data_IF_940509118220
#
_entry.id   IF_940509118220
#
_cell.length_a   1.000
_cell.length_b   1.000
_cell.length_c   1.000
_cell.angle_alpha   90.00
_cell.angle_beta   90.00
_cell.angle_gamma   90.00
#
_symmetry.space_group_name_H-M   'P 1'
#
loop_
_entity.id
_entity.type
_entity.pdbx_description
1 polymer ?
#
# COMPACT_ATOMS: atom_id res chain seq x y z
N UNK A 1 19.22 17.27 -4.89
CA UNK A 1 17.93 17.47 -3.85
C UNK A 1 17.24 16.32 -3.71
N UNK A 2 16.26 16.52 -4.41
CA UNK A 2 15.09 15.36 -4.10
C UNK A 2 15.65 13.50 -4.12
N UNK A 3 16.69 13.56 -4.56
CA UNK A 3 17.29 12.22 -4.22
C UNK A 3 17.77 12.14 -2.97
N UNK A 4 18.20 13.03 -2.25
CA UNK A 4 17.99 13.00 -0.85
C UNK A 4 16.97 12.87 0.22
N UNK A 5 15.86 13.52 -0.25
CA UNK A 5 14.74 13.15 0.37
C UNK A 5 13.81 12.29 0.27
N UNK A 6 14.26 11.15 -0.55
CA UNK A 6 13.83 9.59 -0.74
C UNK A 6 14.00 8.85 0.53
N UNK A 7 15.95 9.04 0.70
CA UNK A 7 16.66 8.79 2.12
C UNK A 7 15.80 9.03 3.38
N UNK A 8 15.59 10.65 3.34
CA UNK A 8 14.53 11.07 4.66
C UNK A 8 13.25 11.32 4.65
N UNK A 9 12.75 10.01 4.21
CA UNK A 9 11.51 9.23 4.63
C UNK A 9 11.37 9.49 6.38
N UNK A 10 10.31 9.76 6.81
CA UNK A 10 9.74 9.47 8.21
C UNK A 10 8.28 9.30 8.52
N UNK A 11 7.84 8.32 9.36
CA UNK A 11 6.32 8.66 9.33
C UNK A 11 6.19 10.06 10.09
N UNK A 12 5.10 10.38 9.64
CA UNK A 12 4.15 11.98 10.25
C UNK A 12 3.85 11.44 11.10
N UNK A 13 3.71 11.73 12.56
CA UNK A 13 2.87 11.66 13.84
C UNK A 13 1.56 12.66 13.49
N UNK A 14 2.36 13.93 12.88
CA UNK A 14 1.31 15.08 13.02
C UNK A 14 0.09 14.77 12.39
N UNK A 15 0.06 14.16 11.55
CA UNK A 15 -0.87 13.73 10.20
C UNK A 15 -1.66 11.98 10.49
N UNK A 16 -3.24 12.48 10.23
CA UNK A 16 -4.00 11.38 10.98
C UNK A 16 -4.75 11.39 9.25
N UNK A 17 -5.35 10.38 9.57
CA UNK A 17 -6.39 10.18 8.28
C UNK A 17 -7.99 9.31 9.46
N UNK A 18 -8.62 10.50 9.42
CA UNK A 18 -10.24 10.10 9.98
C UNK A 18 -11.53 10.06 9.28
N UNK A 19 -12.28 9.01 9.74
CA UNK A 19 -13.39 8.97 9.29
C UNK A 19 -14.32 10.00 9.84
N UNK A 20 -14.21 10.91 10.89
CA UNK A 20 -15.18 11.64 10.95
C UNK A 20 -14.41 12.79 12.31
N UNK A 21 -14.68 13.53 12.82
CA UNK A 21 -13.48 14.50 14.17
C UNK A 21 -14.20 13.34 15.30
N UNK A 22 -13.91 13.69 16.14
CA UNK A 22 -13.92 12.67 17.22
C UNK A 22 -15.11 13.26 18.18
N UNK A 23 -16.01 12.82 18.86
CA UNK A 23 -17.24 13.62 19.11
C UNK A 23 -16.62 14.47 20.88
N UNK A 24 -16.93 15.36 21.31
CA UNK A 24 -17.21 16.71 21.88
C UNK A 24 -17.00 15.55 23.48
N UNK A 25 -17.24 14.66 23.63
CA UNK A 25 -17.40 13.90 24.70
C UNK A 25 -15.77 13.74 24.94
N UNK A 26 -15.14 13.07 23.87
CA UNK A 26 -14.22 12.19 24.25
C UNK A 26 -13.15 13.09 23.20
N UNK A 27 -12.51 14.59 23.16
CA UNK A 27 -11.85 15.05 21.94
C UNK A 27 -10.77 13.91 21.78
N UNK A 28 -9.99 13.64 22.76
CA UNK A 28 -8.41 12.74 22.44
C UNK A 28 -8.89 11.25 21.74
N UNK A 29 -9.76 10.80 21.54
CA UNK A 29 -10.10 9.84 20.86
C UNK A 29 -9.36 9.63 19.65
N UNK A 30 -8.66 8.65 18.94
CA UNK A 30 -8.21 8.85 17.49
C UNK A 30 -9.10 7.70 16.70
N UNK A 31 -9.57 8.66 16.00
CA UNK A 31 -10.75 8.17 14.56
C UNK A 31 -9.98 7.48 13.83
N UNK A 32 -10.24 5.90 13.38
CA UNK A 32 -9.18 5.55 12.44
C UNK A 32 -9.60 6.17 11.01
N UNK A 33 -9.32 5.64 9.96
CA UNK A 33 -9.31 5.75 8.50
C UNK A 33 -10.93 5.03 8.46
N UNK A 34 -10.67 3.68 8.75
CA UNK A 34 -11.70 2.83 8.80
C UNK A 34 -11.77 1.99 10.10
N UNK A 35 -13.08 1.44 9.87
CA UNK A 35 -13.37 0.70 11.30
C UNK A 35 -13.12 -1.03 11.07
N UNK A 36 -11.99 -1.03 10.33
CA UNK A 36 -11.58 -2.45 10.16
C UNK A 36 -10.24 -2.51 9.57
N UNK A 37 -9.54 -3.59 9.14
CA UNK A 37 -8.64 -3.08 8.27
C UNK A 37 -8.47 -2.10 6.93
N UNK A 38 -7.68 -1.67 6.75
CA UNK A 38 -7.30 -0.55 5.54
C UNK A 38 -6.52 -1.85 4.56
N UNK A 39 -7.16 -2.24 3.44
CA UNK A 39 -6.65 -3.19 2.76
C UNK A 39 -5.61 -2.71 1.66
N UNK A 40 -6.27 -1.82 0.61
CA UNK A 40 -6.10 -0.81 -0.77
C UNK A 40 -5.25 0.40 -0.60
N UNK A 41 -4.56 1.06 -0.97
CA UNK A 41 -4.44 2.39 -1.13
C UNK A 41 -3.80 2.81 -2.79
N UNK A 42 -4.63 3.53 -3.33
CA UNK A 42 -4.44 4.39 -4.22
C UNK A 42 -4.39 5.96 -4.72
N UNK A 43 -3.53 6.58 -5.27
CA UNK A 43 -3.62 7.97 -5.60
C UNK A 43 -3.67 8.19 -6.98
N UNK A 44 -4.51 9.57 -7.15
CA UNK A 44 -4.72 10.12 -8.52
C UNK A 44 -3.27 9.72 -9.06
N UNK A 45 -2.86 9.54 -10.21
CA UNK A 45 -1.25 9.55 -10.77
C UNK A 45 -1.27 10.94 -11.27
N UNK A 46 -2.35 12.22 -12.05
CA UNK A 46 -2.35 12.97 -12.86
C UNK A 46 -1.72 14.50 -11.90
N UNK A 47 -2.56 14.62 -10.46
CA UNK A 47 -2.19 15.83 -10.00
C UNK A 47 -1.99 15.07 -8.69
N UNK A 48 -1.78 13.70 -8.47
CA UNK A 48 -1.59 13.36 -6.94
C UNK A 48 -2.06 13.83 -5.55
N UNK A 49 -3.67 14.39 -5.70
CA UNK A 49 -4.25 15.12 -4.91
C UNK A 49 -4.81 14.22 -4.30
N UNK A 50 -6.06 13.41 -4.93
CA UNK A 50 -6.94 12.45 -4.41
C UNK A 50 -6.32 10.86 -4.05
N UNK A 51 -6.53 10.66 -3.00
CA UNK A 51 -6.02 9.06 -2.13
C UNK A 51 -7.29 8.29 -1.88
N UNK A 52 -7.62 7.35 -2.42
CA UNK A 52 -8.59 6.16 -2.05
C UNK A 52 -8.15 5.15 -1.30
N UNK A 53 -8.79 4.88 -0.24
CA UNK A 53 -8.79 3.54 0.68
C UNK A 53 -9.74 2.71 0.79
N UNK A 54 -9.05 1.52 0.97
CA UNK A 54 -10.36 0.13 1.10
C UNK A 54 -10.19 -0.40 2.03
N UNK A 55 -11.55 -0.74 2.54
CA UNK A 55 -11.14 -1.20 4.12
C UNK A 55 -12.16 -2.84 3.96
N UNK A 56 -11.62 -3.52 5.09
CA UNK A 56 -12.09 -5.17 4.83
C UNK A 56 -13.81 -4.82 5.99
N UNK A 57 -13.73 -3.61 5.80
CA UNK A 57 -15.59 -3.19 6.48
C UNK A 57 -16.20 -2.99 5.11
N UNK A 58 -15.86 -3.21 3.84
CA UNK A 58 -16.39 -2.86 2.88
C UNK A 58 -16.78 -1.83 2.19
N UNK A 59 -16.00 -0.55 2.80
CA UNK A 59 -15.89 0.89 2.47
C UNK A 59 -14.90 1.40 1.69
N UNK A 60 -15.43 2.74 0.88
CA UNK A 60 -14.11 2.64 0.00
C UNK A 60 -14.08 4.68 0.48
N UNK A 61 -13.53 5.25 1.19
CA UNK A 61 -13.10 6.78 1.15
C UNK A 61 -12.12 7.02 0.22
N UNK A 62 -12.43 8.55 -0.03
CA UNK A 62 -11.39 8.96 -0.94
C UNK A 62 -11.49 10.27 -0.32
N UNK A 63 -10.23 10.80 0.34
CA UNK A 63 -9.32 12.02 1.13
C UNK A 63 -8.59 12.90 -0.16
N UNK A 64 -8.83 14.51 -0.01
CA UNK A 64 -8.18 15.30 -0.46
C UNK A 64 -6.87 15.30 0.17
N UNK A 65 -6.01 15.67 0.03
CA UNK A 65 -4.51 15.43 0.10
C UNK A 65 -3.74 16.62 0.06
N UNK A 66 -4.42 17.67 -0.59
CA UNK A 66 -4.14 19.25 -0.37
C UNK A 66 -5.65 20.00 0.18
N UNK A 67 -6.35 19.58 0.99
CA UNK A 67 -7.70 19.90 1.81
C UNK A 67 -6.94 20.55 2.73
N UNK A 68 -6.94 21.79 3.44
CA UNK A 68 -6.62 22.17 4.69
C UNK A 68 -6.90 20.83 5.71
N UNK A 69 -6.38 20.72 6.93
CA UNK A 69 -6.11 18.95 7.81
C UNK A 69 -6.86 20.18 8.37
N UNK A 70 -7.78 19.36 9.19
CA UNK A 70 -8.64 20.02 10.11
C UNK A 70 -7.75 19.74 11.75
N UNK A 71 -7.64 20.51 12.74
CA UNK A 71 -7.12 20.63 13.78
C UNK A 71 -7.55 19.44 14.92
N UNK A 72 -7.25 18.59 15.26
CA UNK A 72 -7.86 17.81 16.62
C UNK A 72 -7.15 18.01 17.88
N UNK A 73 -7.07 17.71 19.03
CA UNK A 73 -6.15 17.73 19.98
C UNK A 73 -5.44 16.41 19.92
N UNK A 74 -5.19 15.85 19.10
CA UNK A 74 -4.53 14.84 18.75
C UNK A 74 -3.54 15.17 17.85
N UNK A 75 -3.66 16.09 17.14
CA UNK A 75 -2.94 16.57 15.81
C UNK A 75 -3.98 16.67 14.88
N UNK A 76 -3.08 17.30 13.73
CA UNK A 76 -3.96 17.88 12.39
C UNK A 76 -4.22 16.27 11.81
N UNK A 77 -5.69 16.01 10.85
CA UNK A 77 -6.37 15.08 10.30
C UNK A 77 -6.72 15.51 8.86
N UNK A 78 -6.95 14.53 8.18
CA UNK A 78 -7.76 15.01 7.02
C UNK A 78 -8.68 14.10 7.42
N UNK A 79 -9.96 14.76 6.81
CA UNK A 79 -11.49 13.73 7.25
C UNK A 79 -11.84 13.21 5.71
N UNK A 80 -12.72 12.25 5.70
CA UNK A 80 -12.90 11.32 4.38
C UNK A 80 -13.99 12.79 3.64
N UNK A 81 -13.51 12.82 2.55
CA UNK A 81 -14.05 13.80 1.90
C UNK A 81 -15.79 13.45 1.54
N UNK A 82 -15.75 11.66 1.32
CA UNK A 82 -17.19 11.03 0.49
C UNK A 82 -16.58 9.63 1.14
N UNK A 83 -17.49 8.56 1.43
CA UNK A 83 -17.63 7.27 1.51
C UNK A 83 -18.59 6.56 1.02
N UNK A 84 -18.25 5.42 0.05
CA UNK A 84 -18.84 4.47 -0.36
C UNK A 84 -19.17 3.28 0.71
N UNK A 85 -20.41 3.01 1.00
CA UNK A 85 -20.47 2.09 2.07
C UNK A 85 -21.33 0.68 1.83
N UNK A 86 -21.29 -0.02 1.80
CA UNK A 86 -22.23 -1.30 2.10
C UNK A 86 -23.66 -1.56 1.24
N UNK A 87 -23.77 -1.52 0.00
CA UNK A 87 -25.15 -1.51 -0.43
C UNK A 87 -26.16 -1.96 0.05
N UNK A 88 -27.40 -1.81 0.76
CA UNK A 88 -28.21 -1.84 1.66
C UNK A 88 -29.00 -3.50 0.64
N UNK A 89 -28.38 -4.62 1.16
CA UNK A 89 -29.29 -5.87 0.69
C UNK A 89 -27.66 -6.80 0.21
N UNK A 90 -26.63 -6.08 0.10
CA UNK A 90 -25.47 -6.84 -0.73
C UNK A 90 -24.66 -7.59 0.66
N UNK A 91 -24.26 -8.73 0.07
CA UNK A 91 -23.43 -9.72 1.26
C UNK A 91 -21.95 -8.53 0.57
N UNK A 92 -21.93 -7.67 1.65
CA UNK A 92 -20.60 -6.95 1.24
C UNK A 92 -19.47 -7.79 1.65
N UNK A 93 -18.40 -7.91 1.69
CA UNK A 93 -16.88 -8.39 1.66
C UNK A 93 -15.96 -7.47 1.71
N UNK A 94 -15.04 -7.79 1.97
CA UNK A 94 -13.82 -6.65 2.55
C UNK A 94 -12.96 -6.27 0.70
N UNK A 95 -12.58 -5.25 0.65
CA UNK A 95 -12.00 -5.16 -0.53
C UNK A 95 -10.32 -5.48 -0.75
N UNK A 96 -10.29 -5.89 -2.05
CA UNK A 96 -8.87 -6.44 -1.76
C UNK A 96 -8.16 -5.40 -2.82
N UNK A 97 -8.48 -4.85 -3.77
CA UNK A 97 -7.65 -4.01 -4.24
C UNK A 97 -8.75 -2.74 -4.89
N UNK A 98 -7.62 -1.51 -5.24
CA UNK A 98 -8.31 -0.16 -5.84
C UNK A 98 -7.22 -0.03 -7.01
N UNK A 99 -7.93 0.74 -8.24
CA UNK A 99 -6.89 1.27 -8.72
C UNK A 99 -7.47 2.59 -9.55
N UNK A 100 -7.01 3.74 -9.67
CA UNK A 100 -7.64 4.58 -10.42
C UNK A 100 -7.59 4.10 -11.72
N UNK A 101 -8.83 4.77 -13.05
CA UNK A 101 -8.23 4.09 -14.31
C UNK A 101 -7.24 5.25 -14.66
N UNK A 102 -6.36 4.46 -15.28
CA UNK A 102 -4.91 5.21 -15.40
C UNK A 102 -5.11 6.45 -16.58
N UNK A 103 -6.25 6.67 -17.50
CA UNK A 103 -6.38 7.60 -18.32
C UNK A 103 -7.27 8.74 -18.06
N UNK A 104 -8.43 8.36 -17.12
CA UNK A 104 -9.35 9.13 -16.05
C UNK A 104 -9.25 9.46 -14.63
N UNK A 105 -9.24 10.69 -13.91
CA UNK A 105 -9.16 10.18 -12.62
C UNK A 105 -10.50 10.51 -12.39
N UNK A 106 -11.80 10.63 -13.19
CA UNK A 106 -13.37 10.43 -12.51
C UNK A 106 -13.30 8.86 -12.31
N UNK A 107 -12.60 8.30 -12.82
CA UNK A 107 -13.15 6.63 -12.47
C UNK A 107 -12.15 5.94 -11.54
N UNK A 108 -12.77 4.79 -11.18
CA UNK A 108 -11.70 3.99 -10.53
C UNK A 108 -12.72 2.59 -10.28
N UNK A 109 -11.79 1.73 -10.08
CA UNK A 109 -12.46 0.27 -10.25
C UNK A 109 -11.78 -0.72 -8.52
N UNK A 110 -12.59 -1.42 -7.59
CA UNK A 110 -12.72 -2.17 -6.78
C UNK A 110 -13.10 -3.47 -7.35
N UNK A 111 -12.31 -4.23 -6.24
CA UNK A 111 -12.33 -5.75 -6.31
C UNK A 111 -12.67 -6.34 -5.17
N UNK A 112 -13.24 -7.29 -4.53
CA UNK A 112 -13.52 -7.69 -3.87
C UNK A 112 -13.67 -9.27 -3.27
N UNK A 113 -13.91 -9.44 -1.89
CA UNK A 113 -14.15 -10.71 -1.40
C UNK A 113 -15.45 -11.50 -1.80
N UNK A 114 -16.53 -10.36 -2.13
CA UNK A 114 -17.47 -10.83 -2.56
C UNK A 114 -17.84 -11.13 -4.29
N UNK A 115 -16.67 -11.89 -4.95
CA UNK A 115 -16.32 -11.72 -6.20
C UNK A 115 -16.94 -11.00 -7.33
N UNK A 116 -16.68 -9.57 -6.98
CA UNK A 116 -17.26 -8.90 -7.57
C UNK A 116 -15.58 -7.74 -8.43
N UNK A 117 -16.06 -7.20 -9.46
CA UNK A 117 -15.19 -5.86 -9.45
C UNK A 117 -16.56 -4.96 -9.93
N UNK A 118 -16.05 -3.78 -9.41
CA UNK A 118 -17.16 -2.41 -8.78
C UNK A 118 -16.16 -1.28 -10.06
N UNK A 119 -16.67 -0.86 -10.87
CA UNK A 119 -16.18 0.58 -11.91
C UNK A 119 -17.53 1.78 -10.56
N UNK A 120 -16.49 2.37 -10.62
CA UNK A 120 -16.96 3.85 -9.91
C UNK A 120 -16.75 5.27 -10.74
N UNK A 121 -17.62 5.95 -10.29
CA UNK A 121 -17.44 7.49 -10.39
C UNK A 121 -16.65 8.25 -8.97
N UNK A 122 -15.77 8.76 -9.28
CA UNK A 122 -15.03 9.27 -8.14
C UNK A 122 -15.18 10.50 -7.37
N UNK A 123 -16.44 11.62 -8.02
CA UNK A 123 -16.85 12.52 -7.96
C UNK A 123 -18.10 11.84 -7.02
N UNK A 124 -18.94 10.77 -7.35
CA UNK A 124 -20.10 10.45 -6.61
C UNK A 124 -20.01 10.06 -5.66
N UNK A 125 -18.93 9.08 -5.80
CA UNK A 125 -18.56 7.11 -5.00
C UNK A 125 -19.88 6.47 -5.67
N UNK A 126 -20.75 6.45 -6.85
CA UNK A 126 -21.65 5.33 -6.83
C UNK A 126 -20.74 4.61 -8.18
N UNK A 127 -21.63 3.21 -8.07
CA UNK A 127 -21.19 2.06 -8.65
C UNK A 127 -21.72 2.79 -9.66
N UNK A 128 -21.09 2.67 -10.80
CA UNK A 128 -21.57 2.65 -12.48
C UNK A 128 -21.45 1.16 -13.28
N UNK A 129 -20.64 0.18 -13.19
CA UNK A 129 -20.88 -1.31 -13.08
C UNK A 129 -20.39 -1.83 -12.07
N UNK A 130 -20.99 -2.97 -12.38
CA UNK A 130 -20.73 -4.32 -11.33
C UNK A 130 -20.39 -5.95 -12.21
N UNK A 131 -19.48 -6.15 -12.55
CA UNK A 131 -19.10 -7.78 -12.86
C UNK A 131 -18.55 -8.55 -12.09
N UNK A 132 -19.50 -9.65 -11.84
CA UNK A 132 -19.58 -10.87 -11.29
C UNK A 132 -18.61 -12.02 -11.82
N UNK A 133 -18.01 -12.19 -11.68
CA UNK A 133 -16.21 -13.18 -11.67
C UNK A 133 -16.74 -14.37 -10.96
N UNK A 134 -17.43 -15.03 -10.23
CA UNK A 134 -18.10 -15.99 -9.90
C UNK A 134 -16.76 -16.42 -8.51
N UNK A 135 -16.26 -15.68 -8.68
CA UNK A 135 -14.50 -15.97 -7.68
C UNK A 135 -13.95 -15.24 -7.11
N UNK A 136 -13.45 -15.36 -5.71
CA UNK A 136 -12.81 -14.54 -5.29
C UNK A 136 -11.68 -13.75 -6.18
N UNK A 137 -11.84 -12.30 -5.67
CA UNK A 137 -10.98 -11.35 -6.49
C UNK A 137 -9.63 -11.02 -5.60
N UNK A 138 -8.42 -11.31 -5.67
CA UNK A 138 -7.15 -10.81 -5.01
C UNK A 138 -6.78 -9.84 -5.73
N UNK A 139 -6.60 -9.59 -6.92
CA UNK A 139 -6.22 -8.24 -7.20
C UNK A 139 -6.52 -7.93 -8.39
N UNK A 140 -6.64 -7.15 -8.79
CA UNK A 140 -7.15 -6.48 -10.40
C UNK A 140 -5.85 -5.27 -10.90
N UNK A 141 -5.74 -5.42 -11.84
CA UNK A 141 -4.45 -4.07 -12.78
C UNK A 141 -4.74 -3.99 -13.86
N UNK A 142 -5.40 -2.48 -14.26
CA UNK A 142 -5.14 -2.02 -15.17
C UNK A 142 -3.62 -1.69 -16.01
N UNK A 143 -3.88 -1.42 -17.34
CA UNK A 143 -2.65 -0.71 -18.77
C UNK A 143 -2.33 0.73 -17.87
N UNK A 144 -1.19 0.75 -17.75
CA UNK A 144 -1.09 2.61 -17.64
C UNK A 144 -0.78 3.31 -19.14
N UNK A 145 -0.72 2.62 -20.34
CA UNK A 145 -0.50 3.01 -21.31
C UNK A 145 -1.37 2.52 -22.40
N UNK A 146 -2.14 1.29 -21.92
CA UNK A 146 -2.59 0.49 -23.40
C UNK A 146 -4.10 1.20 -23.79
N UNK A 147 -4.31 1.43 -25.04
CA UNK A 147 -5.81 1.79 -25.67
C UNK A 147 -6.46 1.21 -25.71
N UNK A 148 -6.71 -0.66 -25.05
CA UNK A 148 -7.80 -0.96 -24.70
C UNK A 148 -8.24 -1.21 -23.34
N UNK A 149 -9.55 -1.33 -23.30
CA UNK A 149 -10.04 -1.10 -22.23
C UNK A 149 -10.10 -2.58 -20.89
N UNK A 150 -9.14 -3.08 -21.15
CA UNK A 150 -9.10 -4.70 -20.28
C UNK A 150 -8.32 -4.62 -18.96
N UNK A 151 -8.60 -4.90 -18.14
CA UNK A 151 -9.39 -5.17 -16.17
C UNK A 151 -8.03 -6.61 -16.40
N UNK A 152 -7.44 -7.21 -15.95
CA UNK A 152 -7.06 -8.33 -15.37
C UNK A 152 -6.99 -8.33 -14.26
N UNK A 153 -7.62 -9.53 -14.32
CA UNK A 153 -7.81 -9.80 -12.66
C UNK A 153 -7.69 -11.23 -12.32
N UNK A 154 -6.97 -11.28 -10.69
CA UNK A 154 -6.05 -12.39 -10.21
C UNK A 154 -7.26 -12.92 -9.17
N UNK A 155 -7.88 -13.87 -9.86
CA UNK A 155 -8.81 -14.86 -8.98
C UNK A 155 -8.57 -16.45 -8.58
N UNK A 156 -9.62 -16.43 -7.22
CA UNK A 156 -9.28 -17.99 -6.98
C UNK A 156 -9.12 -18.98 -8.02
N UNK A 157 -9.49 -18.95 -9.15
CA UNK A 157 -9.53 -19.59 -10.52
C UNK A 157 -8.17 -19.63 -10.40
N UNK A 158 -7.36 -20.58 -11.29
CA UNK A 158 -6.26 -20.84 -11.92
C UNK A 158 -5.53 -19.99 -13.58
N UNK A 159 -7.11 -19.48 -13.66
CA UNK A 159 -6.96 -18.68 -15.02
C UNK A 159 -7.07 -16.94 -15.05
N UNK A 160 -6.02 -16.40 -15.34
CA UNK A 160 -6.61 -14.88 -14.95
C UNK A 160 -7.53 -14.41 -16.45
N UNK A 161 -8.69 -13.49 -15.43
CA UNK A 161 -9.71 -13.44 -15.91
C UNK A 161 -8.89 -12.12 -16.87
N UNK A 162 -9.38 -11.46 -18.07
CA UNK A 162 -9.43 -10.60 -18.44
C UNK A 162 -11.57 -9.99 -18.40
N UNK A 163 -11.32 -8.67 -17.80
CA UNK A 163 -12.94 -7.78 -18.26
C UNK A 163 -12.28 -6.64 -18.97
N UNK A 164 -13.43 -6.88 -20.05
CA UNK A 164 -13.73 -5.76 -20.83
C UNK A 164 -14.65 -4.43 -20.82
N UNK A 165 -14.04 -3.41 -20.01
CA UNK A 165 -15.09 -2.50 -19.50
C UNK A 165 -15.90 -1.72 -20.45
N UNK A 166 -15.25 -2.04 -21.86
CA UNK A 166 -16.64 -1.39 -23.11
C UNK A 166 -17.65 -1.88 -23.37
N UNK A 167 -17.35 -3.79 -23.57
CA UNK A 167 -18.56 -4.56 -23.67
C UNK A 167 -18.99 -5.38 -22.23
N UNK A 168 -18.94 -4.82 -21.14
CA UNK A 168 -18.77 -5.59 -19.97
C UNK A 168 -18.50 -7.21 -19.87
N UNK A 169 -18.19 -7.82 -21.19
CA UNK A 169 -17.42 -9.03 -21.12
C UNK A 169 -16.14 -9.61 -20.18
N UNK A 170 -16.51 -10.85 -19.88
CA UNK A 170 -16.00 -11.45 -18.89
C UNK A 170 -15.28 -12.68 -18.98
N UNK A 171 -15.60 -12.68 -20.61
CA UNK A 171 -15.13 -14.46 -21.55
C UNK A 171 -14.06 -14.63 -21.33
N UNK A 172 -13.07 -13.64 -21.90
CA UNK A 172 -11.70 -13.95 -22.04
C UNK A 172 -10.88 -14.34 -20.71
N UNK A 173 -9.98 -15.41 -21.18
CA UNK A 173 -9.21 -15.77 -20.04
C UNK A 173 -8.33 -16.22 -20.13
N UNK A 174 -6.64 -16.31 -19.80
CA UNK A 174 -5.73 -16.66 -19.76
C UNK A 174 -5.03 -18.06 -19.08
N UNK A 175 -5.43 -19.07 -19.87
CA UNK A 175 -4.85 -20.21 -18.86
C UNK A 175 -3.40 -20.53 -18.63
N UNK A 176 -3.10 -21.23 -17.71
CA UNK A 176 -1.94 -21.83 -17.63
C UNK A 176 -1.32 -21.88 -15.76
N UNK A 177 -1.85 -21.17 -15.36
CA UNK A 177 -1.72 -21.30 -13.97
C UNK A 177 -1.96 -22.84 -13.11
N UNK A 178 -1.73 -23.40 -12.40
CA UNK A 178 -1.91 -23.91 -11.15
C UNK A 178 -2.11 -23.91 -9.96
N UNK A 179 -3.10 -23.37 -9.75
CA UNK A 179 -3.85 -22.80 -8.89
C UNK A 179 -4.43 -21.54 -8.61
N UNK A 180 -4.63 -20.23 -7.60
CA UNK A 180 -5.27 -19.36 -7.69
C UNK A 180 -3.95 -18.73 -8.37
N UNK A 181 -4.29 -17.51 -8.69
CA UNK A 181 -3.86 -16.36 -9.58
C UNK A 181 -4.40 -15.39 -8.27
N UNK A 182 -2.63 -14.92 -7.58
CA UNK A 182 -2.34 -13.58 -6.25
C UNK A 182 -2.39 -12.62 -6.61
N UNK A 183 -1.89 -12.13 -7.85
CA UNK A 183 -1.26 -10.56 -8.29
C UNK A 183 -1.10 -11.26 -9.57
N UNK A 184 -1.86 -9.99 -10.29
CA UNK A 184 -1.49 -9.37 -11.56
C UNK A 184 -0.86 -8.09 -11.65
N UNK A 185 0.19 -7.82 -13.37
CA UNK A 185 0.61 -6.17 -13.29
C UNK A 185 1.28 -6.23 -14.80
N UNK A 186 0.29 -5.12 -15.09
CA UNK A 186 0.75 -4.51 -16.62
C UNK A 186 1.85 -3.90 -16.79
N UNK A 187 2.61 -4.79 -18.12
CA UNK A 187 4.05 -4.11 -18.97
C UNK A 187 3.73 -2.23 -18.57
N UNK A 188 4.64 -1.62 -18.05
CA UNK A 188 4.60 -0.20 -17.83
C UNK A 188 4.71 0.34 -19.40
N UNK A 189 5.71 -0.21 -20.60
CA UNK A 189 6.68 0.17 -21.61
C UNK A 189 5.61 -0.56 -22.77
N UNK A 190 5.04 -1.63 -22.96
CA UNK A 190 4.12 -2.28 -24.02
C UNK A 190 2.63 -2.92 -23.38
N UNK A 191 1.63 -2.19 -24.53
CA UNK A 191 -0.02 -2.34 -24.21
C UNK A 191 -0.34 -3.34 -23.42
N UNK A 192 0.55 -4.36 -24.75
CA UNK A 192 -0.63 -5.73 -24.29
C UNK A 192 0.08 -7.02 -23.53
N UNK A 193 1.06 -6.45 -23.04
CA UNK A 193 2.07 -7.61 -22.23
C UNK A 193 1.17 -7.52 -20.75
N UNK A 194 1.02 -8.68 -19.99
CA UNK A 194 0.66 -8.58 -18.80
C UNK A 194 1.36 -10.20 -18.03
N UNK A 195 2.05 -9.44 -16.61
CA UNK A 195 2.52 -10.49 -16.37
C UNK A 195 1.36 -11.04 -15.05
N UNK A 196 1.38 -12.12 -13.90
CA UNK A 196 1.13 -12.82 -13.59
C UNK A 196 1.22 -13.83 -12.45
N UNK A 197 1.13 -13.69 -11.38
CA UNK A 197 1.51 -14.96 -10.21
C UNK A 197 1.01 -15.48 -9.46
N UNK A 198 1.28 -16.82 -8.83
CA UNK A 198 -0.11 -17.62 -8.28
C UNK A 198 0.55 -18.20 -6.73
N UNK A 199 -0.38 -19.41 -6.43
CA UNK A 199 -0.16 -20.37 -5.51
C UNK A 199 0.87 -20.78 -5.39
N UNK A 200 0.92 -21.76 -6.95
CA UNK A 200 2.17 -22.25 -7.74
C UNK A 200 3.46 -22.06 -7.85
N UNK A 201 3.41 -20.89 -7.46
CA UNK A 201 5.00 -20.50 -7.42
C UNK A 201 5.66 -19.84 -8.49
N UNK A 202 4.85 -19.79 -9.06
CA UNK A 202 5.68 -18.92 -11.08
C UNK A 202 4.98 -17.37 -10.98
N UNK A 203 5.70 -17.25 -12.24
CA UNK A 203 5.77 -15.81 -12.71
C UNK A 203 5.22 -16.12 -13.84
N UNK A 204 4.47 -15.36 -14.53
CA UNK A 204 3.79 -15.87 -16.17
C UNK A 204 3.97 -14.67 -17.17
N UNK A 205 4.54 -14.55 -18.21
CA UNK A 205 3.61 -13.62 -19.08
C UNK A 205 3.15 -13.82 -19.94
N UNK A 206 2.37 -12.80 -20.14
CA UNK A 206 1.01 -13.15 -21.47
C UNK A 206 1.21 -12.26 -22.71
N UNK A 207 0.84 -12.17 -23.54
CA UNK A 207 0.52 -11.24 -24.92
C UNK A 207 -1.17 -11.22 -24.70
N UNK A 208 -1.65 -10.47 -24.08
CA UNK A 208 -3.45 -10.96 -24.68
C UNK A 208 -3.87 -11.22 -25.79
N UNK A 209 -3.46 -10.66 -27.08
CA UNK A 209 -3.63 -10.68 -28.40
C UNK A 209 -3.23 -12.06 -28.35
N UNK A 210 -3.16 -13.14 -27.70
CA UNK A 210 -2.62 -14.67 -28.20
C UNK A 210 -4.07 -14.96 -27.41
N UNK A 211 -4.46 -15.83 -28.20
CA UNK A 211 -5.29 -16.92 -27.96
C UNK A 211 -5.09 -18.38 -27.08
N UNK A 212 -3.77 -18.60 -27.32
CA UNK A 212 -3.54 -19.85 -26.21
C UNK A 212 -2.05 -19.10 -26.38
N UNK A 213 -1.76 -19.95 -24.72
CA UNK A 213 -0.47 -19.97 -24.44
C UNK A 213 -0.19 -19.01 -23.73
N UNK A 214 0.77 -19.17 -22.42
CA UNK A 214 1.70 -17.57 -21.87
C UNK A 214 2.70 -17.39 -23.61
N UNK A 215 3.26 -16.47 -23.14
CA UNK A 215 4.41 -16.25 -23.61
C UNK A 215 6.16 -16.62 -22.99
N UNK A 216 5.92 -17.29 -21.77
CA UNK A 216 7.27 -17.78 -21.11
C UNK A 216 6.70 -17.58 -19.05
N UNK A 217 7.26 -17.81 -18.71
CA UNK A 217 7.41 -18.08 -16.93
C UNK A 217 8.48 -18.17 -16.99
N UNK A 218 8.80 -17.64 -15.86
CA UNK A 218 10.24 -17.52 -15.14
C UNK A 218 10.67 -18.43 -13.99
N UNK A 219 11.60 -18.92 -14.64
CA UNK A 219 12.23 -20.37 -13.60
C UNK A 219 13.38 -19.64 -13.00
N UNK A 220 13.18 -19.96 -11.57
CA UNK A 220 14.53 -19.53 -10.41
C UNK A 220 16.11 -20.52 -10.62
N UNK A 221 15.63 -21.77 -11.93
CA UNK A 221 16.76 -22.46 -11.74
C UNK A 221 17.43 -21.77 -13.27
N UNK A 222 16.90 -21.41 -14.09
CA UNK A 222 17.55 -20.99 -15.57
C UNK A 222 17.82 -19.18 -15.00
N UNK A 223 19.39 -19.60 -14.74
CA UNK A 223 20.20 -18.60 -14.59
C UNK A 223 20.30 -17.18 -15.68
N UNK A 224 20.13 -17.91 -17.33
CA UNK A 224 20.33 -16.81 -18.28
C UNK A 224 19.49 -16.69 -18.80
N UNK A 225 18.15 -17.20 -18.57
CA UNK A 225 16.90 -16.34 -19.69
C UNK A 225 16.81 -17.23 -20.85
N UNK A 226 17.03 -18.36 -20.96
CA UNK A 226 16.83 -18.67 -22.08
C UNK A 226 15.55 -18.70 -22.47
N UNK A 227 14.46 -18.60 -21.82
CA UNK A 227 13.04 -19.27 -21.75
C UNK A 227 12.05 -17.86 -21.07
N UNK A 228 12.34 -17.28 -21.82
CA UNK A 228 11.11 -16.02 -21.87
C UNK A 228 11.36 -14.86 -23.75
N UNK A 229 10.74 -14.95 -23.96
CA UNK A 229 10.36 -14.07 -25.35
C UNK A 229 11.57 -14.55 -26.30
N UNK A 230 11.35 -15.90 -27.38
CA UNK A 230 11.80 -16.19 -28.76
C UNK A 230 13.25 -16.57 -28.62
N UNK A 231 14.40 -16.30 -27.86
CA UNK A 231 15.70 -16.47 -27.80
C UNK A 231 15.88 -17.83 -27.92
N UNK A 232 16.18 -18.73 -28.83
CA UNK A 232 16.43 -20.04 -28.90
C UNK A 232 18.00 -20.05 -29.23
N UNK A 233 18.39 -19.92 -27.88
CA UNK A 233 19.49 -20.29 -27.57
C UNK A 233 19.77 -22.08 -28.34
N UNK A 234 20.33 -22.00 -29.48
CA UNK A 234 21.25 -23.74 -29.63
C UNK A 234 20.16 -25.19 -29.24
N UNK A 235 20.17 -26.17 -30.33
CA UNK A 235 19.35 -27.41 -29.75
C UNK A 235 20.03 -28.42 -28.56
N UNK A 236 21.16 -27.95 -27.60
CA UNK A 236 21.69 -28.56 -27.04
C UNK A 236 21.72 -29.11 -25.63
N UNK A 237 19.79 -28.37 -25.77
CA UNK A 237 19.55 -28.58 -24.04
C UNK A 237 18.21 -29.44 -24.28
N UNK A 238 17.77 -29.45 -25.21
CA UNK A 238 16.99 -31.22 -25.42
C UNK A 238 17.53 -32.58 -24.97
N UNK A 239 18.08 -32.28 -24.07
CA UNK A 239 17.72 -33.09 -23.16
C UNK A 239 16.47 -33.02 -22.12
N UNK A 240 15.18 -33.50 -22.60
CA UNK A 240 13.82 -33.98 -21.63
C UNK A 240 14.19 -33.95 -20.61
N UNK A 241 13.39 -32.67 -20.03
CA UNK A 241 12.53 -32.43 -18.65
C UNK A 241 10.93 -32.13 -19.17
N UNK A 242 10.55 -33.16 -19.67
CA UNK A 242 8.85 -32.89 -19.57
C UNK A 242 8.57 -32.93 -17.88
N UNK A 243 8.89 -32.32 -17.02
CA UNK A 243 8.21 -32.43 -15.63
C UNK A 243 8.50 -31.53 -15.03
N UNK A 244 9.28 -30.86 -14.85
CA UNK A 244 9.26 -29.86 -13.86
C UNK A 244 8.33 -28.12 -13.64
N UNK A 245 7.98 -27.93 -13.38
CA UNK A 245 7.12 -26.71 -13.18
C UNK A 245 8.28 -25.64 -13.49
N UNK A 246 7.72 -24.83 -14.08
CA UNK A 246 8.95 -23.53 -13.91
C UNK A 246 8.08 -22.21 -12.44
N UNK A 247 8.82 -22.56 -11.86
CA UNK A 247 8.91 -21.89 -10.38
C UNK A 247 9.97 -20.86 -10.26
N UNK A 248 9.33 -19.26 -9.77
CA UNK A 248 10.39 -17.94 -10.03
C UNK A 248 10.35 -18.18 -8.21
N UNK A 249 9.38 -19.04 -7.76
CA UNK A 249 9.61 -19.19 -5.94
C UNK A 249 9.38 -20.20 -5.14
N UNK A 250 9.96 -20.85 -3.98
CA UNK A 250 9.42 -22.16 -3.34
C UNK A 250 8.11 -21.77 -2.45
N UNK A 251 7.79 -21.14 -3.42
CA UNK A 251 6.48 -21.05 -2.49
C UNK A 251 5.32 -20.16 -3.47
N UNK A 252 4.03 -19.31 -2.27
CA UNK A 252 3.17 -18.74 -3.06
C UNK A 252 3.44 -17.40 -3.81
N UNK A 253 3.81 -16.61 -4.74
CA UNK A 253 3.69 -15.20 -5.80
C UNK A 253 2.69 -14.45 -4.95
N UNK A 254 2.81 -13.45 -4.12
CA UNK A 254 1.69 -12.81 -3.88
C UNK A 254 2.21 -11.08 -3.95
N UNK A 255 3.35 -10.52 -4.26
CA UNK A 255 3.91 -9.36 -4.79
C UNK A 255 4.55 -9.19 -6.21
N UNK A 256 4.38 -8.38 -7.37
CA UNK A 256 4.40 -8.44 -8.37
C UNK A 256 4.31 -6.86 -8.79
N UNK A 257 5.79 -6.41 -9.09
CA UNK A 257 5.95 -5.01 -9.93
C UNK A 257 6.81 -4.53 -10.72
N UNK A 258 6.64 -3.98 -11.73
CA UNK A 258 7.41 -3.46 -12.92
C UNK A 258 8.74 -2.30 -12.71
N UNK A 259 9.46 -2.42 -12.83
CA UNK A 259 10.00 -1.26 -12.73
C UNK A 259 9.69 -0.54 -13.94
N UNK A 260 9.78 1.15 -13.76
CA UNK A 260 9.69 2.41 -14.51
C UNK A 260 9.70 2.08 -16.11
N UNK A 261 10.83 1.66 -16.58
CA UNK A 261 11.28 1.60 -18.05
C UNK A 261 11.43 -0.03 -18.54
N UNK A 262 10.18 -1.09 -17.73
CA UNK A 262 9.46 -2.33 -17.68
C UNK A 262 10.69 -3.26 -18.34
N UNK A 263 12.36 -2.68 -17.92
CA UNK A 263 13.03 -3.90 -18.14
C UNK A 263 13.12 -5.04 -17.28
N UNK A 264 12.78 -4.83 -15.79
CA UNK A 264 12.87 -5.58 -15.01
C UNK A 264 11.50 -5.79 -14.42
N UNK A 265 11.07 -6.92 -13.80
CA UNK A 265 9.95 -7.00 -12.79
C UNK A 265 10.50 -7.78 -11.50
N UNK A 266 9.90 -6.78 -10.38
CA UNK A 266 10.29 -7.41 -9.05
C UNK A 266 9.12 -8.45 -8.38
N UNK A 267 9.46 -10.13 -8.02
CA UNK A 267 8.44 -10.53 -7.51
C UNK A 267 8.79 -10.96 -6.30
N UNK A 268 8.01 -11.22 -5.00
CA UNK A 268 8.04 -11.21 -3.68
C UNK A 268 7.06 -12.87 -3.99
N UNK A 269 7.98 -13.75 -3.02
CA UNK A 269 6.68 -14.88 -2.56
C UNK A 269 7.49 -15.16 -1.03
N UNK A 270 6.12 -16.57 -0.59
CA UNK A 270 6.37 -16.87 0.50
C UNK A 270 7.76 -17.78 1.03
N UNK A 271 8.59 -17.84 0.18
CA UNK A 271 9.76 -18.28 0.80
C UNK A 271 10.78 -17.00 0.96
N UNK A 272 10.40 -16.05 1.90
CA UNK A 272 10.61 -15.03 2.06
C UNK A 272 12.02 -14.47 1.25
N UNK A 273 11.50 -14.60 -0.21
CA UNK A 273 12.49 -13.61 -0.97
C UNK A 273 12.18 -12.92 -2.16
N UNK A 274 12.41 -11.75 -2.15
CA UNK A 274 12.00 -10.60 -2.92
C UNK A 274 13.19 -10.86 -4.43
N UNK A 275 13.05 -11.46 -5.42
CA UNK A 275 13.69 -11.39 -7.00
C UNK A 275 13.41 -10.42 -7.79
N UNK A 276 14.70 -10.19 -8.47
CA UNK A 276 14.89 -9.34 -9.65
C UNK A 276 14.87 -10.29 -11.13
N UNK A 277 13.82 -9.80 -12.22
CA UNK A 277 14.42 -10.31 -13.24
C UNK A 277 14.29 -9.59 -14.54
N UNK A 278 15.18 -9.97 -15.24
CA UNK A 278 15.21 -9.37 -16.57
C UNK A 278 14.16 -9.73 -17.50
N UNK A 279 13.25 -8.63 -18.08
CA UNK A 279 12.03 -8.78 -18.61
C UNK A 279 12.38 -9.23 -20.46
N UNK A 280 13.48 -8.89 -20.66
CA UNK A 280 13.84 -9.39 -22.17
C UNK A 280 14.43 -11.10 -22.23
N UNK A 281 14.88 -11.30 -21.12
CA UNK A 281 15.49 -12.90 -21.18
C UNK A 281 14.74 -13.85 -20.51
N UNK A 282 14.12 -13.25 -19.01
CA UNK A 282 13.73 -13.66 -18.02
C UNK A 282 14.64 -13.94 -16.76
N UNK A 283 16.06 -13.86 -17.29
CA UNK A 283 16.77 -14.42 -16.24
C UNK A 283 17.01 -13.46 -14.54
N UNK A 284 16.99 -14.46 -13.99
CA UNK A 284 17.12 -13.81 -12.62
C UNK A 284 18.49 -13.26 -12.46
N UNK A 285 18.31 -12.42 -11.87
CA UNK A 285 19.39 -10.79 -11.87
C UNK A 285 20.27 -11.53 -10.41
N UNK A 286 19.91 -12.22 -9.22
CA UNK A 286 20.69 -12.98 -9.25
C UNK A 286 21.08 -12.19 -7.23
N UNK A 287 20.25 -10.95 -7.28
CA UNK A 287 20.01 -9.67 -6.61
C UNK A 287 19.68 -10.85 -5.02
N UNK A 288 20.63 -10.15 -3.97
CA UNK A 288 20.32 -10.74 -2.46
C UNK A 288 19.81 -9.09 -1.36
N UNK A 289 18.41 -9.43 -0.92
CA UNK A 289 17.67 -8.55 0.13
C UNK A 289 17.99 -8.83 1.24
N UNK A 290 18.86 -9.90 1.35
CA UNK A 290 19.04 -10.00 3.19
C UNK A 290 17.82 -11.27 3.88
N UNK A 291 18.14 -11.53 4.88
CA UNK A 291 16.91 -12.50 5.71
C UNK A 291 16.02 -11.93 6.44
N UNK A 292 16.30 -10.38 6.20
CA UNK A 292 15.12 -9.23 6.82
C UNK A 292 13.62 -9.71 6.56
N UNK A 293 13.24 -9.59 4.78
CA UNK A 293 12.38 -10.12 4.32
C UNK A 293 11.32 -11.25 4.97
N UNK A 294 10.14 -10.57 5.27
CA UNK A 294 9.20 -11.55 5.62
C UNK A 294 7.59 -11.87 4.83
N UNK A 295 7.35 -12.74 4.51
CA UNK A 295 6.08 -12.95 3.45
C UNK A 295 5.39 -13.88 4.15
N UNK A 296 3.86 -13.70 4.50
CA UNK A 296 3.21 -14.51 5.11
C UNK A 296 1.81 -13.92 5.29
N UNK A 297 1.14 -15.42 4.23
CA UNK A 297 -0.38 -15.07 4.43
C UNK A 297 -0.84 -14.85 2.31
N UNK A 298 -1.49 -15.32 2.01
CA UNK A 298 -2.39 -14.76 1.03
C UNK A 298 -2.36 -13.49 0.36
N UNK A 299 -2.37 -12.78 1.09
CA UNK A 299 -2.87 -11.12 0.76
C UNK A 299 -1.63 -10.54 -0.37
N UNK A 300 -2.49 -9.76 -1.03
CA UNK A 300 -1.00 -9.12 -2.23
C UNK A 300 -0.41 -8.46 -1.07
N UNK A 301 0.88 -8.36 -1.69
CA UNK A 301 2.11 -7.49 -0.85
C UNK A 301 2.79 -7.08 -2.06
N UNK A 302 2.15 -6.17 -2.58
CA UNK A 302 2.61 -5.65 -4.10
C UNK A 302 3.74 -4.30 -3.13
N UNK A 303 5.43 -4.58 -3.50
CA UNK A 303 6.09 -3.22 -3.52
C UNK A 303 6.14 -1.89 -4.18
N UNK A 304 6.20 -0.92 -3.65
CA UNK A 304 6.23 0.00 -4.78
C UNK A 304 7.97 0.74 -5.28
N UNK A 305 8.23 1.16 -6.18
CA UNK A 305 9.18 2.21 -6.69
C UNK A 305 9.37 3.39 -7.03
N UNK A 306 9.87 3.93 -5.95
CA UNK A 306 10.27 5.26 -5.98
C UNK A 306 10.34 5.61 -7.91
N UNK A 307 9.80 6.99 -7.88
CA UNK A 307 9.81 7.03 -9.57
C UNK A 307 11.22 7.65 -9.60
N UNK A 308 11.42 7.41 -10.74
CA UNK A 308 12.61 7.56 -11.56
C UNK A 308 13.21 9.11 -11.25
N UNK A 309 12.01 9.96 -11.50
CA UNK A 309 12.94 10.99 -11.84
C UNK A 309 13.34 11.66 -10.32
N UNK A 310 13.28 10.88 -9.11
CA UNK A 310 13.63 11.11 -8.14
C UNK A 310 15.17 10.35 -7.65
N UNK A 311 15.15 9.66 -8.67
CA UNK A 311 16.38 8.45 -8.39
C UNK A 311 17.34 8.49 -9.24
N UNK A 312 18.30 8.23 -8.80
CA UNK A 312 20.12 8.37 -9.97
C UNK A 312 19.58 7.17 -11.32
N UNK A 313 19.91 7.08 -12.47
CA UNK A 313 19.45 5.95 -12.99
C UNK A 313 20.72 4.88 -12.62
N UNK A 314 19.87 3.76 -12.55
CA UNK A 314 20.18 2.29 -11.77
C UNK A 314 19.76 2.36 -10.44
N UNK A 315 19.78 3.26 -9.68
CA UNK A 315 19.94 3.18 -8.49
C UNK A 315 18.02 3.35 -8.12
N UNK A 316 17.52 2.43 -8.09
CA UNK A 316 15.97 2.36 -8.04
C UNK A 316 16.00 2.02 -6.53
N UNK A 317 15.03 2.89 -5.81
CA UNK A 317 14.72 2.27 -4.76
C UNK A 317 13.25 1.93 -4.80
N UNK A 318 13.20 0.53 -3.93
CA UNK A 318 11.71 -0.53 -3.55
C UNK A 318 11.81 -0.26 -2.39
N UNK A 319 10.33 0.42 -1.86
CA UNK A 319 9.51 0.12 -0.27
C UNK A 319 8.93 -1.59 -0.17
N UNK A 320 9.50 -1.86 0.46
CA UNK A 320 8.67 -3.23 0.61
C UNK A 320 8.12 -3.89 1.91
N UNK A 321 6.57 -3.82 2.12
CA UNK A 321 5.78 -4.11 3.12
C UNK A 321 5.86 -5.38 3.81
N UNK A 322 6.78 -5.01 5.33
CA UNK A 322 7.25 -6.34 6.26
C UNK A 322 6.43 -6.33 7.10
N UNK A 323 5.09 -6.96 7.11
CA UNK A 323 4.39 -7.02 8.94
C UNK A 323 4.22 -5.73 9.35
N UNK A 324 4.63 -4.78 10.06
CA UNK A 324 4.35 -3.72 10.81
C UNK A 324 5.71 -2.40 9.87
N UNK A 325 6.68 -2.81 9.07
CA UNK A 325 7.43 -2.24 8.87
C UNK A 325 7.71 -1.66 7.56
N UNK A 326 8.39 -0.89 6.84
CA UNK A 326 8.88 -0.73 5.33
C UNK A 326 10.14 -0.60 5.39
N UNK A 327 9.98 -1.82 4.64
CA UNK A 327 11.83 -1.96 4.21
C UNK A 327 12.23 -1.37 2.68
N UNK A 328 13.59 -0.77 2.55
CA UNK A 328 13.16 0.06 1.63
C UNK A 328 15.37 -0.07 1.43
N UNK A 329 15.06 -0.78 0.06
CA UNK A 329 16.26 -1.34 -0.46
C UNK A 329 16.33 -0.92 -1.79
N UNK A 330 17.49 -0.60 -2.35
CA UNK A 330 18.16 -0.33 -3.76
C UNK A 330 18.11 -1.99 -4.97
N UNK A 331 17.38 -1.97 -5.67
CA UNK A 331 16.65 -2.93 -6.17
C UNK A 331 17.95 -3.50 -7.20
N UNK A 332 18.63 -3.07 -7.54
CA UNK A 332 19.85 -3.79 -8.54
C UNK A 332 21.15 -3.82 -7.42
N UNK A 333 20.99 -3.21 -6.14
CA UNK A 333 22.03 -3.73 -5.00
C UNK A 333 22.03 -4.68 -4.44
N UNK A 334 20.72 -5.00 -4.00
CA UNK A 334 20.26 -5.23 -2.70
C UNK A 334 20.31 -5.27 -1.17
N UNK A 335 20.75 -3.57 -1.58
CA UNK A 335 21.58 -3.03 -0.20
C UNK A 335 20.50 -2.46 0.51
N UNK A 336 20.01 -2.95 1.85
CA UNK A 336 19.11 -2.39 2.53
C UNK A 336 19.55 -0.47 2.86
N UNK A 337 18.55 0.26 2.58
CA UNK A 337 18.54 1.44 3.04
C UNK A 337 18.28 2.21 4.69
N UNK A 338 17.26 1.87 4.38
CA UNK A 338 16.34 1.99 5.68
C UNK A 338 15.46 1.21 6.13
N UNK A 339 14.60 1.11 7.52
CA UNK A 339 13.93 0.99 8.16
C UNK A 339 12.85 1.83 8.32
N UNK A 340 11.25 1.35 7.68
CA UNK A 340 10.73 2.34 8.31
C UNK A 340 9.70 2.33 9.12
N UNK A 341 9.26 2.43 9.71
CA UNK A 341 8.42 1.49 10.98
C UNK A 341 7.93 2.84 12.23
N UNK A 342 6.41 2.96 12.70
CA UNK A 342 5.68 3.68 13.23
C UNK A 342 6.53 3.75 14.93
N UNK A 343 6.73 5.00 15.28
CA UNK A 343 7.81 5.22 16.33
C UNK A 343 6.90 4.74 18.12
N UNK A 344 5.57 4.12 17.88
CA UNK A 344 4.90 4.15 18.51
C UNK A 344 5.53 2.32 19.16
N UNK A 345 6.57 2.22 20.06
CA UNK A 345 7.12 1.17 20.30
C UNK A 345 6.52 1.25 21.99
N UNK A 346 5.43 1.36 21.93
CA UNK A 346 5.33 0.33 23.55
C UNK A 346 6.20 -0.73 23.67
N UNK A 347 7.78 -0.51 24.12
CA UNK A 347 7.97 -1.90 25.01
C UNK A 347 7.97 -3.20 23.82
N UNK A 348 9.13 -3.41 24.08
CA UNK A 348 9.67 -5.09 23.42
C UNK A 348 9.25 -6.05 24.42
N UNK A 349 8.13 -6.22 24.59
CA UNK A 349 7.32 -7.56 25.11
C UNK A 349 5.73 -7.52 25.12
N UNK A 350 5.04 -7.47 23.94
CA UNK A 350 3.80 -8.02 24.02
C UNK A 350 3.50 -8.66 22.64
N UNK A 351 2.82 -9.52 23.52
CA UNK A 351 2.20 -11.02 22.78
C UNK A 351 2.22 -10.69 21.31
N UNK A 352 2.15 -11.77 20.61
CA UNK A 352 2.46 -12.02 18.93
C UNK A 352 0.66 -11.58 18.62
N UNK A 353 -0.09 -11.87 19.51
CA UNK A 353 -1.74 -11.48 18.93
C UNK A 353 -1.47 -9.82 18.52
N UNK A 354 -0.96 -8.50 19.11
CA UNK A 354 -0.71 -7.34 18.96
C UNK A 354 -0.05 -6.66 17.62
N UNK A 355 0.56 -7.70 17.59
CA UNK A 355 1.73 -7.70 16.40
C UNK A 355 0.87 -7.82 15.04
N UNK A 356 -0.52 -8.61 14.90
CA UNK A 356 -0.61 -8.58 13.61
C UNK A 356 -2.09 -7.40 13.63
N UNK A 357 -2.14 -6.31 14.49
CA UNK A 357 -3.34 -5.14 14.09
C UNK A 357 -2.04 -4.00 13.31
N UNK A 358 -0.86 -4.51 13.39
CA UNK A 358 -0.37 -3.29 12.73
C UNK A 358 0.34 -3.54 11.34
N UNK A 359 0.28 -4.69 11.25
CA UNK A 359 0.45 -5.33 9.77
C UNK A 359 0.16 -4.06 8.73
N UNK A 360 1.12 -3.83 7.69
CA UNK A 360 1.11 -2.77 6.93
C UNK A 360 0.52 -3.73 5.46
N UNK A 361 -0.54 -3.59 4.68
CA UNK A 361 -1.44 -4.27 4.14
C UNK A 361 -1.29 -3.79 2.64
N UNK A 362 -0.94 -2.19 2.28
CA UNK A 362 -0.53 -1.66 1.51
C UNK A 362 0.03 -0.32 1.32
N UNK A 363 0.61 -0.32 0.09
CA UNK A 363 1.71 1.26 0.31
C UNK A 363 1.12 1.85 -1.32
N UNK A 364 1.31 3.30 -1.36
CA UNK A 364 1.14 4.24 -2.43
C UNK A 364 1.89 5.23 -2.18
N UNK A 365 2.32 5.72 -3.49
CA UNK A 365 3.45 7.01 -3.40
C UNK A 365 2.67 7.66 -4.24
N UNK A 366 2.66 9.41 -3.79
CA UNK A 366 2.34 10.28 -3.90
C UNK A 366 3.04 10.85 -5.40
N UNK A 367 2.30 10.61 -6.73
CA UNK A 367 2.69 11.48 -8.01
C UNK A 367 3.60 13.31 -7.40
N UNK A 368 4.43 13.65 -7.87
CA UNK A 368 5.04 14.81 -7.83
C UNK A 368 5.42 15.40 -6.68
N UNK A 369 5.12 14.65 -5.97
CA UNK A 369 5.65 14.88 -4.13
C UNK A 369 6.68 13.60 -3.63
N UNK A 370 7.94 13.98 -2.80
CA UNK A 370 8.26 12.95 -2.06
C UNK A 370 7.60 12.50 -0.65
N UNK A 371 6.49 12.06 -1.25
CA UNK A 371 5.52 11.22 0.11
C UNK A 371 4.84 10.00 -0.52
N UNK A 372 4.71 9.54 0.41
CA UNK A 372 4.29 7.77 0.32
C UNK A 372 3.66 7.97 1.75
N UNK A 373 2.35 6.46 1.24
CA UNK A 373 1.24 6.74 2.14
C UNK A 373 1.31 4.87 2.98
N UNK A 374 0.94 4.49 3.63
CA UNK A 374 1.17 2.91 3.89
C UNK A 374 -0.43 2.42 5.00
N UNK A 375 -1.27 1.77 4.52
CA UNK A 375 -2.19 1.13 4.92
C UNK A 375 -1.96 0.18 6.15
N UNK A 376 -2.66 0.24 7.11
CA UNK A 376 -2.48 -1.04 8.40
C UNK A 376 -3.74 -1.30 8.78
N UNK A 377 -3.30 -2.63 9.01
CA UNK A 377 -4.22 -3.92 9.75
C UNK A 377 -5.38 -3.07 10.83
N UNK A 378 -5.22 -2.32 11.28
CA UNK A 378 -5.64 -1.89 12.45
C UNK A 378 -6.40 -0.70 12.01
N UNK A 379 -6.77 -0.22 10.74
CA UNK A 379 -7.69 0.57 10.01
C UNK A 379 -7.11 2.10 10.09
N UNK A 380 -5.90 2.43 9.92
CA UNK A 380 -4.84 3.60 9.78
C UNK A 380 -4.14 3.43 9.09
N UNK A 381 -3.99 4.83 8.34
CA UNK A 381 -3.34 5.36 7.25
C UNK A 381 -2.11 6.12 7.86
N UNK A 382 -1.01 5.78 7.37
CA UNK A 382 0.14 6.69 7.38
C UNK A 382 0.63 7.45 7.03
N UNK A 383 1.17 8.37 7.08
CA UNK A 383 1.66 9.25 5.91
C UNK A 383 2.95 9.34 5.91
N UNK A 384 4.18 9.29 5.03
CA UNK A 384 5.51 8.94 5.50
C UNK A 384 5.98 10.47 4.22
N UNK A 385 6.48 11.51 5.45
CA UNK A 385 7.02 12.52 4.20
C UNK A 385 8.45 12.56 4.61
N UNK A 386 9.30 13.20 3.38
CA UNK A 386 10.43 13.82 3.92
C UNK A 386 10.76 14.92 4.60
N UNK A 387 11.80 14.22 5.81
CA UNK A 387 11.90 15.35 6.99
C UNK A 387 13.41 16.38 6.09
N UNK A 388 12.96 17.51 6.53
CA UNK A 388 14.45 18.55 5.73
C UNK A 388 14.78 18.83 7.25
N UNK A 389 15.94 19.18 6.78
CA UNK A 389 17.06 19.96 7.91
C UNK A 389 15.94 21.24 8.79
N UNK A 390 15.22 22.24 7.91
CA UNK A 390 13.93 22.73 8.38
C UNK A 390 13.09 22.66 9.09
N UNK A 391 12.02 21.02 8.53
CA UNK A 391 11.39 20.84 9.95
C UNK A 391 11.86 20.43 10.92
N UNK A 392 13.35 19.93 11.13
CA UNK A 392 13.80 19.36 12.31
C UNK A 392 13.65 20.42 13.51
N UNK A 393 14.64 21.83 12.64
CA UNK A 393 14.10 23.19 13.50
C UNK A 393 12.74 22.95 14.11
N UNK A 394 11.91 23.64 13.43
CA UNK A 394 10.74 23.86 13.50
C UNK A 394 9.83 23.18 14.32
N UNK A 395 10.96 21.33 14.27
CA UNK A 395 10.21 20.47 15.49
C UNK A 395 10.43 20.99 16.70
N UNK A 396 12.02 21.20 16.68
CA UNK A 396 12.63 21.79 17.81
C UNK A 396 11.96 23.12 18.76
N UNK A 397 11.70 23.92 18.14
CA UNK A 397 11.36 25.41 18.18
C UNK A 397 9.54 25.02 18.48
N UNK A 398 9.06 24.31 18.22
CA UNK A 398 7.74 23.55 18.66
C UNK A 398 7.34 22.85 19.90
N UNK A 399 8.59 21.87 20.27
CA UNK A 399 9.07 21.15 21.97
C UNK A 399 9.23 21.96 22.53
N UNK A 400 9.65 23.18 22.26
CA UNK A 400 10.70 24.04 23.27
C UNK A 400 9.39 24.87 23.82
N UNK A 401 8.29 25.48 22.52
CA UNK A 401 7.52 26.51 23.21
C UNK A 401 6.34 25.27 23.82
N UNK A 402 5.54 24.34 23.55
CA UNK A 402 5.08 23.15 24.49
C UNK A 402 5.58 23.26 25.91
N UNK A 403 7.19 22.81 25.83
CA UNK A 403 7.73 22.81 27.42
C UNK A 403 7.44 23.95 28.18
N UNK A 404 7.87 25.50 27.40
CA UNK A 404 7.40 26.53 27.77
C UNK A 404 5.76 26.64 28.50
N UNK A 405 5.09 26.01 27.80
CA UNK A 405 3.59 26.13 28.19
C UNK A 405 3.53 25.64 29.16
N UNK A 406 3.83 24.53 29.46
CA UNK A 406 3.66 23.02 30.17
C UNK A 406 4.06 24.02 31.94
N UNK A 407 5.37 24.25 31.35
CA UNK A 407 6.47 25.11 32.61
C UNK A 407 5.32 25.99 32.83
N UNK A 408 4.73 27.12 32.50
CA UNK A 408 3.65 28.30 33.12
C UNK A 408 2.75 27.38 33.13
N UNK A 409 1.71 26.62 33.01
CA UNK A 409 0.61 26.12 33.36
C UNK A 409 1.02 24.81 35.21
N UNK A 410 2.30 24.52 34.80
CA UNK A 410 2.79 24.65 36.41
C UNK A 410 2.80 25.27 37.10
N UNK A 411 3.45 26.14 37.15
CA UNK A 411 3.51 27.51 37.94
C UNK A 411 2.23 28.13 38.42
N UNK A 412 1.12 28.44 37.63
CA UNK A 412 0.20 28.95 37.68
C UNK A 412 -0.90 27.71 38.74
N UNK A 413 -0.39 26.63 38.30
CA UNK A 413 -1.54 25.74 39.68
C UNK A 413 -0.63 25.32 40.43
N UNK A 414 0.59 25.89 41.05
CA UNK A 414 1.09 25.99 41.76
C UNK A 414 0.96 27.27 42.99
N UNK A 415 0.55 28.65 42.09
CA UNK A 415 0.20 29.48 42.16
C UNK A 415 -1.43 29.55 43.25
N UNK A 416 -1.84 28.95 42.33
CA UNK A 416 -3.78 28.65 42.59
C UNK A 416 -3.34 27.84 44.22
N UNK A 417 -2.67 26.56 43.99
CA UNK A 417 -3.07 25.82 45.38
C UNK A 417 -2.13 26.37 46.77
N UNK A 418 -1.09 27.04 46.66
CA UNK A 418 -0.34 28.16 47.37
C UNK A 418 -1.78 29.52 48.19
N UNK A 419 -2.49 30.05 47.10
CA UNK A 419 -3.67 30.86 47.22
C UNK A 419 -4.71 29.51 48.25
N UNK A 420 -5.45 28.54 47.61
CA UNK A 420 -6.16 27.80 48.22
C UNK A 420 -5.57 27.46 49.69
N UNK A 421 -4.56 27.30 49.68
CA UNK A 421 -3.69 26.84 51.11
C UNK A 421 -3.84 27.98 52.05
N UNK A 422 -3.26 28.89 51.51
CA UNK A 422 -4.08 30.37 52.52
C UNK A 422 -5.04 30.78 52.96
N UNK A 423 -6.38 30.84 51.97
CA UNK A 423 -7.35 30.89 52.20
C UNK A 423 -7.91 29.78 53.25
N UNK A 424 -7.67 28.31 52.93
CA UNK A 424 -8.03 27.37 53.77
C UNK A 424 -7.73 27.56 55.45
N UNK A 425 -6.36 27.99 55.57
CA UNK A 425 -5.46 27.97 56.81
C UNK A 425 -5.48 29.21 57.84
N UNK A 426 -6.57 30.18 57.05
CA UNK A 426 -7.25 31.18 57.96
C UNK A 426 -8.04 31.39 58.71
N UNK A 427 -7.72 31.35 60.08
CA UNK A 427 -9.09 31.26 60.89
C UNK A 427 -10.10 32.28 60.88
N UNK A 428 -11.20 32.16 60.34
CA UNK A 428 -12.14 33.16 60.76
C UNK A 428 -12.72 33.67 61.93
N UNK A 429 -12.24 34.30 62.73
CA UNK A 429 -11.88 35.29 64.05
C UNK A 429 -13.28 35.77 63.57
N UNK A 430 -14.58 35.65 64.28
CA UNK A 430 -15.76 36.43 64.47
C UNK A 430 -15.51 37.19 65.72
N UNK A 431 -15.68 38.29 65.58
CA UNK A 431 -15.40 39.29 66.90
C UNK A 431 -16.55 38.92 67.27
N UNK A 432 -16.14 39.20 69.17
CA UNK A 432 -17.00 38.90 70.19
C UNK A 432 -18.13 40.01 70.20
N UNK A 433 -19.77 40.00 70.06
CA UNK A 433 -20.17 41.22 70.33
C UNK A 433 -20.36 40.84 72.09
N UNK A 434 -20.08 41.73 73.23
CA UNK A 434 -20.25 42.10 74.62
C UNK A 434 -21.61 42.94 74.63
N UNK A 435 -22.60 42.60 75.12
CA UNK A 435 -23.53 42.68 76.32
C UNK A 435 -24.67 42.04 76.16
#
# INVERSE_FOLDING_TARGET
MASSLIYALHPSSAVTFSQHLPPPSDPYTRVPAHASSVKALTIDRFEGRYLLSGGADSSIRIWDLEASMTQTATGAAHLALSAAGKEKGGKGLGITQLAFYPFDSLAFLSSSYDHTVKLYSSETLVASAEFDLDAVVYNIALSPIASHLLVACATQHPNVRLVDLRSGATTHSLAGHVGAVLVTAWSPVRDHILVSAGVDGSVRFWDVRRSVGELGALDLEDSVGAGLIGHKTSPSASHASKSVPKQAHRGPVNGLTWTQDGRHVVSCGHDAQIRVWDTSTGANTLVKFGPMVRNSGLASRIPILAPTQYVQPHADVMFYPNGHEILAYQVFDGKLIRRLGRTDNYASNTNPLVQSKDAITSLAWRPHNVEMYSAHADGNIVAWTARTEEDAELDEEEEMEREESEGDRKRKRGVLEELYQGLTKRPIMFGNMEV
#
